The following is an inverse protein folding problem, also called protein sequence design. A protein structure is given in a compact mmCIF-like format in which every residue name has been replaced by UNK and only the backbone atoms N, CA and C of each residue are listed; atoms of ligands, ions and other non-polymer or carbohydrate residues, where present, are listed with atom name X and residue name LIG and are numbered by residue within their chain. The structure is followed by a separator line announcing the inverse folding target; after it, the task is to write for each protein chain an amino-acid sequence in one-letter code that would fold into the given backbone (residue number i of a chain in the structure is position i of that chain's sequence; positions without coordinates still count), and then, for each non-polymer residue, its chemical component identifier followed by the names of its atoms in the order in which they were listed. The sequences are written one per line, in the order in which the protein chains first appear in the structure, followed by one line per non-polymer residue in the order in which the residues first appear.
data_IF_321671757047
#
_entry.id   IF_321671757047
#
_cell.length_a   1.000
_cell.length_b   1.000
_cell.length_c   1.000
_cell.angle_alpha   90.00
_cell.angle_beta   90.00
_cell.angle_gamma   90.00
#
_symmetry.space_group_name_H-M   'P 1'
#
loop_
_entity.id
_entity.type
_entity.pdbx_description
1 polymer ?
#
# COMPACT_ATOMS: atom_id res chain seq x y z
N UNK A 1 -24.83 14.77 20.07
CA UNK A 1 -24.44 13.57 20.07
C UNK A 1 -23.36 12.99 20.58
N UNK A 2 -23.45 11.85 21.69
CA UNK A 2 -21.95 11.65 22.57
C UNK A 2 -21.27 10.48 21.27
N UNK A 3 -20.07 10.90 20.84
CA UNK A 3 -19.25 9.95 20.47
C UNK A 3 -18.61 8.92 20.73
N UNK A 4 -19.05 7.96 21.45
CA UNK A 4 -18.15 6.84 21.90
C UNK A 4 -16.77 6.78 21.65
N UNK A 5 -15.52 6.79 22.45
CA UNK A 5 -14.20 6.42 22.17
C UNK A 5 -14.34 5.80 21.29
N UNK A 6 -12.92 5.35 20.19
CA UNK A 6 -12.75 3.81 19.64
C UNK A 6 -12.06 3.05 20.05
N UNK A 7 -12.90 1.84 20.01
CA UNK A 7 -12.03 0.69 20.54
C UNK A 7 -10.94 0.96 20.21
N UNK A 8 -9.95 0.56 21.38
CA UNK A 8 -8.66 -0.02 20.87
C UNK A 8 -8.67 -1.47 20.57
N UNK A 9 -8.06 -1.46 19.10
CA UNK A 9 -8.05 -2.83 18.25
C UNK A 9 -6.80 -3.42 18.69
N UNK A 10 -7.02 -4.30 19.28
CA UNK A 10 -5.69 -5.86 19.28
C UNK A 10 -5.02 -5.66 18.03
N UNK A 11 -4.38 -5.50 18.20
CA UNK A 11 -3.06 -5.50 16.68
C UNK A 11 -3.20 -6.80 16.68
N UNK A 12 -3.28 -8.12 15.67
CA UNK A 12 -3.65 -8.92 15.61
C UNK A 12 -2.09 -9.91 15.65
N UNK A 13 -2.16 -11.11 16.24
CA UNK A 13 -0.40 -11.79 16.37
C UNK A 13 -0.08 -12.38 15.11
N UNK A 14 1.34 -12.40 15.38
CA UNK A 14 1.92 -12.65 13.93
C UNK A 14 1.36 -14.28 13.33
N UNK A 15 0.98 -15.64 14.42
CA UNK A 15 1.18 -16.31 14.17
C UNK A 15 -0.42 -16.46 13.61
N UNK A 16 -1.39 -15.51 13.66
CA UNK A 16 -2.66 -15.56 12.81
C UNK A 16 -2.25 -14.63 11.53
N UNK A 17 -1.55 -13.97 11.35
CA UNK A 17 -0.86 -13.32 10.17
C UNK A 17 -0.16 -14.42 9.13
N UNK A 18 0.51 -14.97 9.75
CA UNK A 18 1.20 -16.07 9.01
C UNK A 18 0.33 -17.56 8.69
N UNK A 19 -0.90 -17.66 9.18
CA UNK A 19 -1.35 -18.60 8.85
C UNK A 19 -2.57 -18.07 7.62
N UNK A 20 -2.75 -17.00 7.84
CA UNK A 20 -4.04 -16.36 7.25
C UNK A 20 -2.95 -16.14 5.16
N UNK A 21 -2.12 -15.66 5.77
CA UNK A 21 -1.03 -15.99 4.53
C UNK A 21 -0.80 -17.34 3.43
N UNK A 22 -0.34 -17.82 4.30
CA UNK A 22 -0.49 -19.39 4.44
C UNK A 22 -1.47 -20.27 3.38
N UNK A 23 -2.88 -19.57 4.20
CA UNK A 23 -4.14 -20.22 3.35
C UNK A 23 -4.40 -19.25 2.37
N UNK A 24 -3.75 -18.32 2.02
CA UNK A 24 -4.12 -17.48 0.36
C UNK A 24 -2.73 -18.08 -0.42
N UNK A 25 -2.14 -18.37 0.21
CA UNK A 25 -1.07 -19.32 -1.16
C UNK A 25 -1.17 -20.18 -1.50
N UNK A 26 -1.92 -21.35 -0.48
CA UNK A 26 -2.01 -22.49 -0.52
C UNK A 26 -3.42 -22.75 -1.44
N UNK A 27 -4.32 -21.65 -1.39
CA UNK A 27 -5.60 -22.02 -2.15
C UNK A 27 -5.25 -22.31 -3.73
N UNK A 28 -4.06 -21.21 -4.32
CA UNK A 28 -3.67 -21.07 -5.86
C UNK A 28 -2.57 -22.54 -6.01
N UNK A 29 -2.34 -22.82 -4.73
CA UNK A 29 -1.19 -23.80 -5.09
C UNK A 29 0.09 -23.19 -5.11
N UNK A 30 0.32 -21.91 -4.62
CA UNK A 30 1.65 -21.42 -4.17
C UNK A 30 2.28 -21.44 -3.52
N UNK A 31 3.69 -22.41 -3.54
CA UNK A 31 4.52 -22.78 -2.33
C UNK A 31 5.43 -21.59 -1.71
N UNK A 32 5.00 -21.33 -0.74
CA UNK A 32 6.47 -20.66 -0.35
C UNK A 32 6.87 -20.93 1.24
N UNK A 33 8.33 -20.72 1.09
CA UNK A 33 9.00 -21.84 2.39
C UNK A 33 8.78 -20.42 3.55
N UNK A 34 9.17 -18.97 3.34
CA UNK A 34 9.09 -17.42 3.48
C UNK A 34 7.54 -16.97 4.03
N UNK A 35 6.58 -17.30 4.53
CA UNK A 35 5.66 -16.95 4.04
C UNK A 35 4.90 -15.66 4.34
N UNK A 36 5.87 -15.15 5.59
CA UNK A 36 5.66 -13.52 5.99
C UNK A 36 6.68 -12.67 5.21
N UNK A 37 7.87 -13.33 4.53
CA UNK A 37 8.66 -12.54 4.03
C UNK A 37 8.88 -11.96 2.49
N UNK A 38 7.67 -13.08 1.95
CA UNK A 38 7.35 -12.84 0.53
C UNK A 38 7.28 -11.32 0.08
N UNK A 39 6.62 -10.63 0.32
CA UNK A 39 6.37 -8.85 -0.04
C UNK A 39 7.53 -8.08 0.40
N UNK A 40 8.50 -9.02 1.46
CA UNK A 40 9.99 -7.86 1.47
C UNK A 40 10.33 -7.48 0.61
N UNK A 41 10.72 -8.27 -0.50
CA UNK A 41 11.41 -7.70 -1.15
C UNK A 41 10.92 -7.59 -3.04
N UNK A 42 9.60 -7.68 -2.69
CA UNK A 42 8.51 -7.59 -3.97
C UNK A 42 8.97 -6.41 -4.35
N UNK A 43 8.64 -5.08 -3.84
CA UNK A 43 8.26 -3.98 -4.42
C UNK A 43 9.87 -3.52 -4.93
N UNK A 44 11.17 -4.11 -4.20
CA UNK A 44 12.39 -3.53 -4.89
C UNK A 44 12.57 -4.09 -6.35
N UNK A 45 12.31 -4.99 -6.32
CA UNK A 45 12.35 -6.02 -7.59
C UNK A 45 11.24 -5.41 -8.68
N UNK A 46 9.87 -5.23 -8.17
CA UNK A 46 8.90 -4.61 -9.74
C UNK A 46 10.15 -2.77 -9.78
N UNK A 47 10.24 -2.02 -8.67
CA UNK A 47 11.00 -1.02 -8.84
C UNK A 47 12.00 -1.07 -9.72
N UNK A 48 12.68 -2.44 -9.62
CA UNK A 48 14.02 -2.55 -11.06
C UNK A 48 13.05 -2.98 -12.12
N UNK A 49 11.98 -3.54 -12.47
CA UNK A 49 11.21 -4.26 -13.62
C UNK A 49 10.82 -2.56 -14.44
N UNK A 50 10.31 -1.86 -13.82
CA UNK A 50 9.78 -0.89 -13.98
C UNK A 50 10.71 0.21 -14.42
N UNK A 51 12.15 0.04 -14.48
CA UNK A 51 12.90 1.02 -14.82
C UNK A 51 12.88 2.10 -14.15
N UNK A 52 12.28 1.98 -12.88
CA UNK A 52 12.26 3.17 -11.49
C UNK A 52 14.04 3.74 -11.10
N UNK A 53 13.72 5.03 -11.42
CA UNK A 53 14.89 5.96 -11.17
C UNK A 53 16.11 5.08 -9.92
N UNK A 54 17.46 4.13 -10.00
CA UNK A 54 17.87 3.99 -9.06
C UNK A 54 18.04 4.52 -7.65
N UNK A 55 18.33 5.82 -7.39
CA UNK A 55 18.50 7.04 -6.88
C UNK A 55 17.14 6.89 -5.78
N UNK A 56 15.85 6.97 -6.11
CA UNK A 56 14.90 6.45 -5.95
C UNK A 56 14.49 5.07 -5.33
N UNK A 57 15.19 4.07 -5.41
CA UNK A 57 14.88 2.66 -5.06
C UNK A 57 15.83 3.37 -3.65
N UNK A 58 16.99 3.30 -4.15
CA UNK A 58 18.12 3.63 -3.03
C UNK A 58 17.57 4.28 -1.86
N UNK A 59 16.76 5.50 -1.63
CA UNK A 59 16.23 6.55 -0.57
C UNK A 59 14.87 5.73 -0.32
N UNK A 60 14.23 4.93 -1.06
CA UNK A 60 13.47 4.04 -0.24
C UNK A 60 13.74 2.64 0.53
N UNK A 61 14.69 2.10 0.18
CA UNK A 61 15.18 0.95 0.66
C UNK A 61 15.87 1.21 2.25
N UNK A 62 15.85 2.82 2.63
CA UNK A 62 16.19 3.42 4.17
C UNK A 62 15.58 3.93 4.85
N UNK A 63 14.11 3.11 5.04
CA UNK A 63 13.03 3.41 5.95
C UNK A 63 13.55 3.11 7.37
N UNK A 64 14.01 4.46 7.98
CA UNK A 64 14.48 4.56 9.44
C UNK A 64 13.99 5.78 9.90
N UNK A 65 13.14 6.39 10.50
CA UNK A 65 12.68 7.59 11.07
C UNK A 65 13.78 8.97 11.11
N UNK A 66 14.80 8.49 11.47
CA UNK A 66 16.29 9.36 11.69
C UNK A 66 16.66 9.58 9.92
N UNK A 67 16.16 8.93 9.08
CA UNK A 67 16.70 9.16 7.92
C UNK A 67 15.77 9.55 7.06
N UNK A 68 14.31 9.31 7.01
CA UNK A 68 13.22 9.95 6.82
C UNK A 68 13.45 11.57 7.12
N UNK A 69 14.20 11.83 7.82
CA UNK A 69 14.03 13.28 8.52
C UNK A 69 15.40 13.86 7.76
N UNK A 70 16.31 13.20 7.10
CA UNK A 70 17.25 13.84 6.69
C UNK A 70 17.65 13.65 5.38
N UNK A 71 16.26 12.84 4.86
CA UNK A 71 16.71 12.45 2.89
C UNK A 71 15.17 13.13 2.24
N UNK A 72 13.93 13.07 3.36
CA UNK A 72 12.83 13.89 2.58
C UNK A 72 12.45 15.24 3.06
N UNK A 73 13.72 16.12 2.91
CA UNK A 73 13.07 17.26 3.12
C UNK A 73 12.79 17.67 2.07
N UNK A 74 13.31 17.01 1.05
CA UNK A 74 13.09 17.50 -0.53
C UNK A 74 12.59 15.88 -1.12
N UNK A 75 10.95 16.40 -1.44
CA UNK A 75 10.02 15.41 -2.00
C UNK A 75 9.87 14.15 -1.74
N UNK A 76 8.75 13.38 -2.05
CA UNK A 76 8.35 11.99 -1.73
C UNK A 76 8.82 11.61 -3.31
N UNK A 77 9.81 10.30 -3.38
CA UNK A 77 10.48 9.35 -4.48
C UNK A 77 8.91 9.29 -5.33
N UNK A 78 7.93 9.89 -5.96
CA UNK A 78 6.90 9.84 -6.91
C UNK A 78 6.85 8.71 -8.05
N UNK A 79 8.25 8.49 -8.33
CA UNK A 79 7.95 7.41 -9.24
C UNK A 79 8.20 6.12 -9.07
N UNK A 80 8.98 5.87 -7.89
CA UNK A 80 8.88 4.98 -6.74
C UNK A 80 7.63 4.59 -6.61
N UNK A 81 7.02 5.21 -6.11
CA UNK A 81 5.35 5.08 -4.98
C UNK A 81 4.59 4.39 -6.13
N UNK A 82 4.57 5.25 -7.61
CA UNK A 82 3.75 4.58 -8.58
C UNK A 82 4.70 2.92 -9.49
N UNK A 83 5.65 3.03 -9.02
CA UNK A 83 6.46 1.50 -9.72
C UNK A 83 6.08 0.69 -8.59
N UNK A 84 6.00 0.54 -7.18
CA UNK A 84 5.45 -0.25 -6.13
C UNK A 84 3.83 -0.31 -6.76
N UNK A 85 3.44 0.56 -7.21
CA UNK A 85 1.90 0.57 -7.38
C UNK A 85 1.47 0.12 -9.09
N UNK A 86 2.46 -0.89 -9.17
CA UNK A 86 2.69 -1.29 -10.54
C UNK A 86 1.81 0.10 -11.54
N UNK A 87 2.25 1.09 -11.28
CA UNK A 87 2.05 2.28 -12.60
C UNK A 87 3.41 2.48 -13.34
N UNK A 88 3.16 2.42 -15.14
CA UNK A 88 3.84 3.56 -15.25
C UNK A 88 4.51 4.20 -14.53
N UNK A 89 6.19 4.73 -15.04
CA UNK A 89 7.07 6.05 -14.77
C UNK A 89 7.26 6.99 -15.50
N UNK A 90 6.78 7.02 -16.95
CA UNK A 90 7.07 7.97 -17.31
C UNK A 90 5.89 8.88 -17.60
N UNK A 91 4.43 8.07 -17.31
CA UNK A 91 3.11 9.09 -17.91
C UNK A 91 2.71 9.78 -17.08
N UNK A 92 2.64 10.96 -17.52
CA UNK A 92 0.91 11.94 -16.47
C UNK A 92 -0.09 11.46 -16.73
N UNK A 93 -0.30 10.09 -16.77
CA UNK A 93 -1.31 9.28 -16.35
C UNK A 93 -1.85 9.25 -15.18
N UNK A 94 -2.26 10.76 -14.79
CA UNK A 94 -2.81 10.54 -13.30
C UNK A 94 -4.25 10.19 -13.10
N UNK A 95 -4.93 9.48 -14.44
CA UNK A 95 -6.36 9.59 -14.64
C UNK A 95 -6.61 7.97 -15.43
N UNK A 96 -7.00 7.04 -14.27
CA UNK A 96 -7.84 6.15 -15.07
C UNK A 96 -9.00 6.11 -14.62
N UNK A 97 -9.84 6.74 -15.99
CA UNK A 97 -10.81 7.30 -15.97
C UNK A 97 -12.37 6.29 -15.23
N UNK A 98 -12.63 6.79 -14.29
CA UNK A 98 -13.59 5.61 -13.64
C UNK A 98 -14.86 5.61 -14.32
N UNK A 99 -15.21 4.37 -15.13
CA UNK A 99 -16.18 4.39 -15.68
C UNK A 99 -17.64 4.82 -14.67
N UNK A 100 -17.78 6.32 -15.55
CA UNK A 100 -18.75 7.38 -14.68
C UNK A 100 -20.25 6.96 -14.51
N UNK A 101 -20.21 6.09 -13.46
CA UNK A 101 -21.93 6.34 -12.58
C UNK A 101 -21.14 7.41 -11.30
N UNK A 102 -21.29 8.36 -11.20
CA UNK A 102 -21.80 9.35 -10.32
C UNK A 102 -21.97 8.33 -8.88
N UNK A 103 -21.45 7.94 -7.83
CA UNK A 103 -21.96 7.20 -6.67
C UNK A 103 -23.16 8.37 -6.34
N UNK A 104 -24.51 7.49 -5.98
CA UNK A 104 -25.66 8.00 -4.96
C UNK A 104 -25.05 8.52 -4.10
N UNK A 105 -25.47 9.75 -4.17
CA UNK A 105 -24.95 10.17 -2.22
C UNK A 105 -25.53 9.87 -1.55
N UNK A 106 -26.95 9.09 -1.47
CA UNK A 106 -27.91 8.43 -0.50
C UNK A 106 -27.19 6.96 -0.23
N UNK A 107 -26.18 6.85 -1.18
CA UNK A 107 -25.48 5.39 -0.98
C UNK A 107 -24.30 5.61 -0.37
N UNK A 108 -23.59 6.71 -0.49
CA UNK A 108 -22.27 7.62 0.17
C UNK A 108 -22.47 7.48 1.95
N UNK A 109 -23.74 8.11 1.92
CA UNK A 109 -24.45 8.29 3.53
C UNK A 109 -24.34 6.75 3.82
N UNK A 110 -25.32 6.06 3.27
CA UNK A 110 -25.80 5.08 4.09
C UNK A 110 -24.31 4.18 4.46
N UNK A 111 -23.43 4.24 3.35
CA UNK A 111 -21.89 2.95 3.29
C UNK A 111 -20.78 3.82 4.36
N UNK A 112 -20.64 5.29 4.79
CA UNK A 112 -19.78 5.75 5.29
C UNK A 112 -20.47 7.23 6.19
N UNK A 113 -21.40 6.87 7.10
CA UNK A 113 -22.05 7.63 7.61
C UNK A 113 -21.72 9.09 8.55
N UNK A 114 -20.51 8.71 9.36
CA UNK A 114 -19.50 9.52 9.99
C UNK A 114 -18.65 10.52 9.31
N UNK A 115 -18.33 10.34 7.73
CA UNK A 115 -17.54 11.10 6.49
C UNK A 115 -18.86 12.53 5.96
N UNK A 116 -19.92 12.21 6.39
CA UNK A 116 -21.21 13.58 5.84
C UNK A 116 -21.52 14.34 6.37
N UNK A 117 -21.28 14.10 7.77
CA UNK A 117 -21.39 15.51 9.18
C UNK A 117 -20.45 17.02 8.54
#
# INVERSE_FOLDING_TARGET
MKIKPPRQAQEWSYSSHRESIGKALSSPGIRSNKKTHINCGSSARIAGNVCANVDQIRRQGRWNNTTINGAYLTNLPRELVRSMAVFCTYGRFFYLARAVLNRPTSLCKKLLPAIGE
#
